data_IF_697638200144
#
_entry.id   IF_697638200144
#
_cell.length_a   1.000
_cell.length_b   1.000
_cell.length_c   1.000
_cell.angle_alpha   90.00
_cell.angle_beta   90.00
_cell.angle_gamma   90.00
#
_symmetry.space_group_name_H-M   'P 1'
#
loop_
_entity.id
_entity.type
_entity.pdbx_description
1 polymer ?
#
# COMPACT_ATOMS: atom_id res chain seq x y z
N UNK A 1 -97.08 25.11 6.80
CA UNK A 1 -97.11 25.21 5.45
C UNK A 1 -96.92 23.99 5.14
N UNK A 2 -98.00 23.88 3.85
CA UNK A 2 -97.70 22.47 3.36
C UNK A 2 -97.27 20.96 3.40
N UNK A 3 -97.67 19.96 3.40
CA UNK A 3 -97.99 18.89 2.75
C UNK A 3 -96.70 17.82 2.35
N UNK A 4 -97.27 16.41 2.56
CA UNK A 4 -97.17 15.50 1.91
C UNK A 4 -96.33 14.24 1.67
N UNK A 5 -96.64 13.12 1.91
CA UNK A 5 -96.21 11.91 2.02
C UNK A 5 -95.64 11.20 0.42
N UNK A 6 -95.45 10.11 0.13
CA UNK A 6 -95.46 8.99 -0.71
C UNK A 6 -93.91 8.46 -1.60
N UNK A 7 -93.42 7.59 -0.96
CA UNK A 7 -93.79 6.19 -1.65
C UNK A 7 -92.59 5.38 -2.66
N UNK A 8 -91.84 4.64 -2.65
CA UNK A 8 -91.42 3.47 -3.68
C UNK A 8 -90.42 4.02 -4.63
N UNK A 9 -89.79 3.30 -5.35
CA UNK A 9 -88.46 2.15 -4.90
C UNK A 9 -87.48 2.15 -6.37
N UNK A 10 -86.69 1.33 -5.91
CA UNK A 10 -85.07 1.17 -7.21
C UNK A 10 -84.09 1.66 -7.41
N UNK A 11 -83.07 2.03 -7.40
CA UNK A 11 -81.94 0.60 -7.83
C UNK A 11 -80.83 0.25 -7.15
N UNK A 12 -79.84 -0.67 -7.41
CA UNK A 12 -78.98 -1.10 -7.51
C UNK A 12 -77.51 -1.45 -6.40
N UNK A 13 -77.27 -2.06 -5.81
CA UNK A 13 -76.10 -3.16 -5.36
C UNK A 13 -74.82 -2.59 -6.19
N UNK A 14 -74.42 -1.94 -5.21
CA UNK A 14 -72.32 -1.56 -5.60
C UNK A 14 -71.44 -2.55 -4.87
N UNK A 15 -71.27 -3.64 -5.60
CA UNK A 15 -70.29 -5.03 -5.19
C UNK A 15 -69.03 -3.89 -5.79
N UNK A 16 -68.37 -3.66 -4.56
CA UNK A 16 -66.94 -3.54 -4.66
C UNK A 16 -66.16 -4.56 -5.11
N UNK A 17 -65.82 -5.11 -6.53
CA UNK A 17 -65.02 -5.81 -6.51
C UNK A 17 -63.91 -5.79 -6.69
N UNK A 18 -62.65 -6.11 -5.72
CA UNK A 18 -61.48 -6.21 -5.55
C UNK A 18 -60.91 -7.30 -6.42
N UNK A 19 -60.45 -6.74 -7.74
CA UNK A 19 -59.77 -7.22 -8.60
C UNK A 19 -58.11 -7.70 -8.05
N UNK A 20 -58.10 -8.99 -7.36
CA UNK A 20 -56.81 -9.07 -7.09
C UNK A 20 -56.81 -10.00 -8.61
N UNK A 21 -55.85 -9.16 -9.22
CA UNK A 21 -55.26 -10.17 -10.44
C UNK A 21 -54.20 -11.22 -9.93
N UNK A 22 -54.29 -12.52 -9.96
CA UNK A 22 -53.52 -13.34 -9.62
C UNK A 22 -52.79 -13.36 -11.25
N UNK A 23 -51.95 -12.71 -11.24
CA UNK A 23 -50.75 -13.36 -12.28
C UNK A 23 -50.64 -14.53 -12.15
N UNK A 24 -51.44 -15.47 -13.17
CA UNK A 24 -51.40 -16.86 -13.39
C UNK A 24 -49.42 -17.04 -14.41
N UNK A 25 -48.19 -16.88 -13.41
CA UNK A 25 -47.13 -17.47 -13.93
C UNK A 25 -47.44 -18.61 -14.89
N UNK A 26 -47.45 -18.72 -16.43
CA UNK A 26 -47.20 -19.65 -16.58
C UNK A 26 -46.53 -20.48 -16.55
N UNK A 27 -46.73 -21.68 -16.51
CA UNK A 27 -45.50 -22.91 -16.00
C UNK A 27 -44.38 -22.97 -17.15
N UNK A 28 -43.28 -23.19 -15.78
CA UNK A 28 -41.80 -22.87 -16.55
C UNK A 28 -41.68 -24.50 -17.66
N UNK A 29 -41.24 -23.84 -18.86
CA UNK A 29 -40.89 -25.09 -20.12
C UNK A 29 -40.29 -25.84 -19.48
N UNK A 30 -38.89 -25.64 -18.74
CA UNK A 30 -37.91 -26.77 -18.13
C UNK A 30 -37.95 -26.30 -16.93
N UNK A 31 -37.75 -27.12 -16.10
CA UNK A 31 -37.24 -27.15 -14.52
C UNK A 31 -35.80 -27.11 -14.41
N UNK A 32 -35.17 -26.06 -13.75
CA UNK A 32 -34.10 -26.22 -13.11
C UNK A 32 -33.37 -26.02 -11.81
N UNK A 33 -33.42 -27.23 -11.05
CA UNK A 33 -33.23 -27.23 -10.18
C UNK A 33 -31.81 -27.83 -9.43
N UNK A 34 -31.14 -27.36 -8.40
CA UNK A 34 -29.91 -27.98 -7.77
C UNK A 34 -29.90 -29.35 -7.75
N UNK A 35 -29.16 -30.16 -8.14
CA UNK A 35 -29.43 -31.75 -7.81
C UNK A 35 -29.91 -31.96 -6.21
N UNK A 36 -28.78 -31.25 -5.11
CA UNK A 36 -29.11 -31.15 -3.95
C UNK A 36 -29.66 -30.01 -3.43
N UNK A 37 -30.87 -30.35 -2.71
CA UNK A 37 -31.48 -29.10 -2.07
C UNK A 37 -30.25 -28.52 -1.21
N UNK A 38 -30.53 -26.97 -1.86
CA UNK A 38 -29.75 -25.68 -1.01
C UNK A 38 -28.40 -25.97 -1.17
N UNK A 39 -28.06 -26.92 -2.15
CA UNK A 39 -26.55 -26.99 -2.94
C UNK A 39 -26.62 -25.47 -3.67
N UNK A 40 -27.14 -24.33 -3.96
CA UNK A 40 -27.12 -23.38 -4.78
C UNK A 40 -26.40 -22.11 -4.34
N UNK A 41 -26.01 -22.34 -3.19
CA UNK A 41 -24.97 -21.20 -2.51
C UNK A 41 -23.34 -21.50 -2.46
N UNK A 42 -22.69 -20.96 -2.88
CA UNK A 42 -21.48 -21.52 -2.85
C UNK A 42 -21.04 -20.10 -2.66
N UNK A 43 -19.51 -20.24 -1.49
CA UNK A 43 -18.35 -19.14 -0.72
C UNK A 43 -17.32 -19.58 -1.42
N UNK A 44 -16.49 -18.62 -2.47
CA UNK A 44 -15.51 -18.88 -2.61
C UNK A 44 -14.71 -17.39 -2.22
N UNK A 45 -12.93 -17.79 -2.71
CA UNK A 45 -12.19 -16.97 -2.63
C UNK A 45 -12.01 -15.77 -4.19
N UNK A 46 -11.46 -15.43 -4.14
CA UNK A 46 -11.68 -14.37 -5.01
C UNK A 46 -10.57 -15.08 -6.10
N UNK A 47 -9.89 -16.00 -6.05
CA UNK A 47 -9.46 -16.81 -7.31
C UNK A 47 -10.21 -18.14 -7.05
N UNK A 48 -10.79 -18.35 -6.43
CA UNK A 48 -11.66 -19.60 -5.77
C UNK A 48 -11.93 -20.34 -7.52
N UNK A 49 -12.06 -21.73 -7.41
CA UNK A 49 -13.31 -22.15 -8.26
C UNK A 49 -14.07 -23.29 -7.47
N UNK A 50 -15.15 -23.68 -7.70
CA UNK A 50 -16.05 -24.36 -7.71
C UNK A 50 -16.86 -25.25 -8.48
N UNK A 51 -17.60 -26.38 -8.40
CA UNK A 51 -18.57 -27.31 -9.20
C UNK A 51 -19.52 -27.28 -8.44
N UNK A 52 -20.68 -26.80 -9.19
CA UNK A 52 -22.32 -27.31 -8.99
C UNK A 52 -22.63 -27.74 -9.78
N UNK A 53 -24.32 -28.75 -9.60
CA UNK A 53 -24.88 -29.18 -10.04
C UNK A 53 -26.25 -28.98 -10.44
N UNK A 54 -26.89 -28.80 -11.38
CA UNK A 54 -28.19 -28.69 -11.27
C UNK A 54 -29.32 -30.07 -12.18
N UNK A 55 -30.52 -29.90 -12.21
CA UNK A 55 -30.88 -30.90 -12.80
C UNK A 55 -32.05 -30.09 -14.00
N UNK A 56 -31.67 -30.20 -14.72
CA UNK A 56 -32.67 -30.10 -16.33
C UNK A 56 -33.84 -31.19 -16.57
N UNK A 57 -34.70 -30.36 -16.48
CA UNK A 57 -36.38 -31.25 -17.12
C UNK A 57 -37.20 -30.78 -17.98
N UNK A 58 -37.27 -31.35 -19.07
CA UNK A 58 -38.26 -31.24 -19.98
C UNK A 58 -39.67 -31.12 -19.45
N UNK A 59 -40.45 -30.71 -18.97
CA UNK A 59 -42.02 -30.35 -19.14
C UNK A 59 -42.65 -29.94 -20.53
N UNK A 60 -42.12 -29.86 -21.35
CA UNK A 60 -42.83 -29.81 -22.20
C UNK A 60 -43.48 -31.29 -22.93
N UNK A 61 -44.54 -31.20 -23.89
CA UNK A 61 -45.19 -32.32 -24.48
C UNK A 61 -43.61 -33.05 -25.70
N UNK A 62 -43.15 -31.80 -25.86
CA UNK A 62 -42.33 -32.09 -27.37
C UNK A 62 -40.53 -32.41 -27.33
N UNK A 63 -40.01 -33.17 -27.60
CA UNK A 63 -38.02 -33.01 -27.73
C UNK A 63 -37.72 -31.98 -28.22
N UNK A 64 -36.56 -31.46 -27.17
CA UNK A 64 -36.26 -29.61 -27.32
C UNK A 64 -34.82 -30.11 -27.46
N UNK A 65 -33.88 -29.46 -27.93
CA UNK A 65 -32.72 -29.12 -28.07
C UNK A 65 -32.39 -27.98 -27.04
N UNK A 66 -31.15 -27.81 -26.47
CA UNK A 66 -31.10 -26.82 -25.62
C UNK A 66 -29.64 -26.36 -25.47
N UNK A 67 -29.08 -25.57 -25.09
CA UNK A 67 -27.85 -24.70 -24.74
C UNK A 67 -28.29 -23.81 -23.49
N UNK A 68 -26.75 -24.00 -22.98
CA UNK A 68 -26.59 -22.97 -21.72
C UNK A 68 -25.83 -21.31 -22.01
N UNK A 69 -26.56 -20.77 -21.80
CA UNK A 69 -26.04 -19.16 -22.02
C UNK A 69 -24.74 -18.77 -21.31
N UNK A 70 -23.86 -18.69 -21.69
CA UNK A 70 -22.44 -17.99 -21.58
C UNK A 70 -22.94 -17.01 -19.49
N UNK A 71 -22.33 -17.31 -18.88
CA UNK A 71 -22.19 -16.26 -18.16
C UNK A 71 -21.11 -15.71 -17.15
N UNK A 72 -20.65 -14.28 -16.85
CA UNK A 72 -19.50 -14.10 -16.28
C UNK A 72 -19.15 -15.19 -14.61
N UNK A 73 -17.52 -15.93 -15.20
CA UNK A 73 -17.36 -16.40 -13.85
C UNK A 73 -18.16 -17.52 -13.80
N UNK A 74 -18.89 -18.10 -14.82
CA UNK A 74 -19.78 -20.09 -14.92
C UNK A 74 -19.25 -20.31 -15.96
N UNK A 75 -18.67 -21.60 -16.04
CA UNK A 75 -18.71 -22.11 -17.55
C UNK A 75 -19.64 -23.22 -17.43
N UNK A 76 -20.23 -24.00 -18.44
CA UNK A 76 -20.23 -25.55 -18.23
C UNK A 76 -19.34 -26.16 -18.02
N UNK A 77 -18.80 -27.61 -17.61
CA UNK A 77 -18.06 -28.03 -17.60
C UNK A 77 -18.53 -29.68 -18.07
N UNK A 78 -18.22 -29.60 -19.30
CA UNK A 78 -18.08 -30.53 -20.52
C UNK A 78 -17.34 -31.89 -20.73
N UNK A 79 -16.18 -31.88 -19.32
CA UNK A 79 -15.92 -32.94 -19.34
C UNK A 79 -16.35 -34.71 -20.02
N UNK A 80 -15.80 -34.74 -21.14
CA UNK A 80 -16.00 -36.04 -21.46
C UNK A 80 -17.33 -36.52 -22.13
N UNK A 81 -17.34 -37.49 -23.29
CA UNK A 81 -17.98 -38.43 -23.79
C UNK A 81 -19.32 -38.79 -22.77
N UNK A 82 -19.30 -38.42 -21.32
CA UNK A 82 -20.43 -39.18 -20.53
C UNK A 82 -21.05 -37.79 -19.52
N UNK A 83 -21.00 -36.39 -19.95
CA UNK A 83 -22.02 -35.93 -19.27
C UNK A 83 -23.19 -35.73 -19.55
N UNK A 84 -24.25 -35.85 -18.72
CA UNK A 84 -25.52 -35.85 -19.53
C UNK A 84 -25.94 -34.86 -20.19
N UNK A 85 -25.61 -33.76 -19.94
CA UNK A 85 -26.02 -32.41 -19.98
C UNK A 85 -24.72 -31.93 -20.91
N UNK A 86 -24.34 -32.48 -22.05
CA UNK A 86 -23.33 -31.72 -23.30
C UNK A 86 -23.86 -30.43 -23.92
N UNK A 87 -23.25 -29.81 -23.77
CA UNK A 87 -23.33 -28.82 -25.32
C UNK A 87 -23.34 -28.44 -26.62
N UNK A 88 -24.43 -28.78 -27.29
CA UNK A 88 -25.84 -28.91 -27.07
C UNK A 88 -26.22 -29.87 -26.16
N UNK A 89 -27.46 -30.33 -25.67
CA UNK A 89 -27.83 -31.45 -25.07
C UNK A 89 -29.74 -31.48 -25.64
N UNK A 90 -30.14 -32.57 -25.91
CA UNK A 90 -31.46 -33.15 -25.74
C UNK A 90 -32.22 -33.57 -25.46
N UNK A 91 -33.25 -33.26 -24.57
CA UNK A 91 -34.10 -33.47 -23.62
C UNK A 91 -35.59 -34.39 -24.50
N UNK A 92 -35.64 -35.49 -24.37
CA UNK A 92 -37.49 -36.11 -24.68
C UNK A 92 -38.48 -35.51 -23.62
N UNK A 93 -39.62 -35.15 -23.49
CA UNK A 93 -40.73 -34.81 -22.34
C UNK A 93 -40.35 -35.69 -21.22
N UNK A 94 -40.64 -35.11 -20.36
CA UNK A 94 -40.33 -35.80 -19.22
C UNK A 94 -39.12 -36.25 -18.48
N UNK A 95 -38.19 -36.22 -19.51
CA UNK A 95 -36.57 -36.52 -19.13
C UNK A 95 -35.81 -35.36 -18.91
N UNK A 96 -34.80 -35.67 -18.30
CA UNK A 96 -33.99 -34.79 -17.57
C UNK A 96 -32.36 -34.68 -17.25
N UNK A 97 -31.49 -34.17 -17.05
CA UNK A 97 -29.57 -34.65 -17.23
C UNK A 97 -29.44 -33.80 -16.17
N UNK A 98 -28.28 -34.08 -15.60
CA UNK A 98 -27.32 -33.41 -15.04
C UNK A 98 -26.33 -32.61 -15.64
N UNK A 99 -26.74 -31.09 -15.44
CA UNK A 99 -25.95 -29.71 -15.90
C UNK A 99 -24.72 -29.64 -14.86
N UNK A 100 -23.85 -30.29 -15.38
CA UNK A 100 -22.52 -29.41 -13.71
C UNK A 100 -21.26 -27.94 -14.85
N UNK A 101 -21.67 -27.32 -13.61
CA UNK A 101 -21.33 -25.87 -14.13
C UNK A 101 -20.11 -25.82 -13.20
N UNK A 102 -19.05 -25.13 -14.07
CA UNK A 102 -17.86 -24.54 -13.54
C UNK A 102 -17.74 -22.90 -12.83
N UNK A 103 -17.69 -22.64 -11.55
CA UNK A 103 -17.43 -21.61 -11.17
C UNK A 103 -15.89 -20.44 -10.90
N UNK A 104 -15.75 -19.85 -11.55
CA UNK A 104 -14.44 -19.51 -11.35
C UNK A 104 -14.70 -17.75 -11.09
N UNK A 105 -14.13 -17.57 -9.91
CA UNK A 105 -14.41 -16.54 -8.94
C UNK A 105 -13.65 -15.20 -9.49
N UNK A 106 -12.37 -15.88 -10.04
CA UNK A 106 -11.66 -14.68 -10.55
C UNK A 106 -12.31 -13.55 -11.23
N UNK A 107 -12.84 -13.76 -12.19
CA UNK A 107 -14.21 -13.09 -13.09
C UNK A 107 -15.09 -12.72 -12.28
N UNK A 108 -15.53 -12.87 -10.89
CA UNK A 108 -16.65 -12.33 -10.46
C UNK A 108 -15.59 -11.08 -9.54
N UNK A 109 -16.27 -9.58 -9.40
CA UNK A 109 -15.77 -8.91 -8.04
C UNK A 109 -16.40 -9.50 -6.57
N UNK A 110 -15.71 -8.95 -5.76
CA UNK A 110 -16.18 -9.27 -4.43
C UNK A 110 -17.30 -8.99 -3.71
N UNK A 111 -18.52 -9.79 -3.17
CA UNK A 111 -19.68 -9.77 -2.62
C UNK A 111 -20.17 -11.27 -3.18
N UNK A 112 -21.49 -10.88 -3.17
CA UNK A 112 -22.56 -11.81 -3.33
C UNK A 112 -22.67 -12.12 -4.60
N UNK A 113 -23.07 -12.63 -5.82
CA UNK A 113 -23.79 -12.50 -6.95
C UNK A 113 -24.75 -13.89 -7.54
N UNK A 114 -25.81 -12.92 -7.82
CA UNK A 114 -26.82 -14.12 -7.92
C UNK A 114 -26.71 -14.91 -9.52
N UNK A 115 -26.10 -15.97 -9.52
CA UNK A 115 -25.56 -16.25 -11.09
C UNK A 115 -27.01 -17.29 -11.27
N UNK A 116 -26.87 -18.12 -12.28
CA UNK A 116 -27.81 -19.40 -12.59
C UNK A 116 -27.72 -19.62 -13.84
N UNK A 117 -27.99 -20.96 -14.45
CA UNK A 117 -27.36 -21.55 -15.63
C UNK A 117 -29.17 -21.06 -16.14
N UNK A 118 -29.09 -20.19 -17.12
CA UNK A 118 -29.97 -20.06 -18.12
C UNK A 118 -29.93 -21.04 -19.60
N UNK A 119 -31.42 -21.52 -19.58
CA UNK A 119 -31.33 -22.84 -20.41
C UNK A 119 -32.31 -22.26 -21.65
N UNK A 120 -31.59 -22.42 -23.22
CA UNK A 120 -32.13 -21.90 -24.05
C UNK A 120 -32.90 -23.10 -24.88
N UNK A 121 -33.62 -22.87 -25.62
CA UNK A 121 -34.52 -23.56 -27.15
C UNK A 121 -33.33 -23.45 -27.99
N UNK A 122 -32.67 -24.22 -28.54
CA UNK A 122 -31.43 -23.77 -29.96
C UNK A 122 -30.47 -22.89 -29.17
N UNK A 123 -29.95 -22.52 -30.81
CA UNK A 123 -29.20 -21.38 -30.50
C UNK A 123 -29.59 -20.07 -30.33
N UNK A 124 -31.00 -19.65 -30.14
CA UNK A 124 -31.91 -18.25 -30.42
C UNK A 124 -31.82 -17.93 -28.79
N UNK A 125 -31.59 -16.52 -28.58
CA UNK A 125 -31.84 -15.88 -26.95
C UNK A 125 -33.32 -15.80 -26.66
N UNK A 126 -34.39 -16.26 -27.74
CA UNK A 126 -35.87 -15.82 -27.45
C UNK A 126 -36.59 -16.79 -26.55
N UNK A 127 -36.08 -17.62 -26.34
CA UNK A 127 -36.69 -19.02 -25.21
C UNK A 127 -35.87 -19.22 -24.64
N UNK A 128 -35.86 -19.16 -23.17
CA UNK A 128 -34.90 -19.36 -22.14
C UNK A 128 -35.84 -19.62 -20.80
N UNK A 129 -35.36 -20.77 -20.19
CA UNK A 129 -35.98 -20.66 -18.77
C UNK A 129 -34.69 -20.53 -17.73
N UNK A 130 -34.94 -19.71 -16.89
CA UNK A 130 -34.36 -19.14 -15.23
C UNK A 130 -34.79 -20.31 -14.39
N UNK A 131 -33.64 -20.89 -13.28
CA UNK A 131 -34.02 -21.66 -12.07
C UNK A 131 -34.88 -20.75 -11.11
N UNK A 132 -36.00 -21.10 -10.33
CA UNK A 132 -36.69 -20.39 -9.83
C UNK A 132 -35.97 -19.17 -8.68
N UNK A 133 -36.36 -17.91 -8.26
CA UNK A 133 -35.50 -17.36 -7.41
C UNK A 133 -34.84 -18.12 -5.98
N UNK A 134 -35.55 -19.09 -5.50
CA UNK A 134 -35.08 -19.88 -4.38
C UNK A 134 -33.69 -21.03 -4.77
N UNK A 135 -33.72 -21.27 -6.23
CA UNK A 135 -32.58 -22.26 -6.93
C UNK A 135 -32.05 -21.91 -7.50
N UNK A 136 -32.52 -19.84 -7.50
CA UNK A 136 -30.82 -19.71 -8.35
C UNK A 136 -29.55 -19.86 -7.59
N UNK A 137 -28.68 -19.95 -8.65
CA UNK A 137 -26.56 -20.50 -7.73
C UNK A 137 -26.84 -18.61 -7.40
N UNK A 138 -26.17 -18.71 -6.06
CA UNK A 138 -25.56 -17.73 -5.32
C UNK A 138 -23.98 -17.64 -4.74
N UNK A 139 -23.18 -17.03 -5.48
CA UNK A 139 -22.12 -17.00 -5.38
C UNK A 139 -21.35 -15.97 -4.34
N UNK A 140 -20.77 -16.27 -3.27
CA UNK A 140 -20.36 -15.23 -2.52
C UNK A 140 -18.62 -15.39 -2.11
N UNK A 141 -18.26 -13.74 -3.05
CA UNK A 141 -16.97 -13.99 -3.31
C UNK A 141 -16.10 -13.00 -1.81
N UNK A 142 -15.37 -13.92 -1.41
CA UNK A 142 -14.49 -13.16 -0.62
C UNK A 142 -13.50 -12.43 -0.64
N UNK A 143 -12.66 -11.86 -0.31
CA UNK A 143 -11.10 -10.38 0.06
C UNK A 143 -10.92 -10.50 1.10
N UNK A 144 -9.72 -10.50 1.24
CA UNK A 144 -8.64 -10.18 2.23
C UNK A 144 -8.13 -8.92 2.30
N UNK A 145 -7.38 -7.69 3.13
CA UNK A 145 -6.63 -6.38 2.65
C UNK A 145 -5.96 -6.74 4.40
N UNK A 146 -4.47 -6.21 3.88
CA UNK A 146 -3.69 -5.49 4.61
C UNK A 146 -4.03 -3.89 4.81
N UNK A 147 -3.85 -3.22 6.03
CA UNK A 147 -4.03 -2.19 5.76
C UNK A 147 -2.46 -1.68 5.54
N UNK A 148 -1.48 -2.26 5.42
CA UNK A 148 -0.19 -1.80 4.47
C UNK A 148 0.73 -2.91 3.85
N UNK A 149 0.93 -2.92 3.09
CA UNK A 149 1.98 -3.78 2.11
C UNK A 149 3.71 -3.39 2.91
N UNK A 150 4.07 -2.91 3.40
CA UNK A 150 5.20 -2.82 4.78
C UNK A 150 5.45 -2.04 5.41
N UNK A 151 5.69 -2.51 6.63
CA UNK A 151 5.88 -2.58 7.73
C UNK A 151 7.15 -2.37 8.55
N UNK A 152 7.68 -0.63 8.46
CA UNK A 152 8.91 -0.74 9.69
C UNK A 152 8.96 -0.51 10.99
N UNK A 153 9.62 -0.77 12.00
CA UNK A 153 9.96 -0.84 13.36
C UNK A 153 11.17 0.01 13.21
N UNK A 154 11.28 0.48 14.67
CA UNK A 154 12.54 0.95 15.14
C UNK A 154 13.34 -0.43 15.99
N UNK A 155 14.39 -1.29 15.83
CA UNK A 155 14.90 -1.95 16.82
C UNK A 155 15.07 -1.43 18.22
N UNK A 156 14.42 -2.43 19.35
CA UNK A 156 14.32 -2.16 20.82
C UNK A 156 15.78 -1.73 21.43
N UNK A 157 15.41 -0.61 21.94
CA UNK A 157 16.65 -0.38 22.83
C UNK A 157 17.68 0.81 21.97
N UNK A 158 16.98 1.01 20.72
CA UNK A 158 18.27 1.81 19.94
C UNK A 158 17.71 3.41 20.70
N UNK A 159 16.43 3.97 20.93
CA UNK A 159 15.85 5.21 21.03
C UNK A 159 16.05 5.42 22.53
N UNK A 160 15.85 6.10 23.51
CA UNK A 160 16.13 6.81 24.69
C UNK A 160 14.46 6.40 25.52
N UNK A 161 13.85 6.12 24.68
CA UNK A 161 12.38 5.06 24.92
C UNK A 161 12.46 4.14 24.45
N UNK A 162 11.62 2.93 24.91
CA UNK A 162 11.48 1.71 24.70
C UNK A 162 10.60 1.94 22.79
N UNK A 163 11.37 1.46 22.02
CA UNK A 163 10.36 1.27 20.44
C UNK A 163 9.25 0.84 21.10
N UNK A 164 8.80 1.77 20.20
CA UNK A 164 6.92 1.08 19.86
C UNK A 164 6.45 -0.12 18.97
N UNK A 165 5.90 -1.13 20.01
CA UNK A 165 4.89 -2.38 19.02
C UNK A 165 4.19 -1.11 17.81
N UNK A 166 4.40 -1.74 16.37
CA UNK A 166 3.17 -1.15 15.49
C UNK A 166 2.05 -2.41 14.66
N UNK A 167 1.12 -1.83 14.38
CA UNK A 167 -0.28 -2.48 14.11
C UNK A 167 -0.11 -2.73 12.67
N UNK A 168 -0.36 -4.38 11.77
CA UNK A 168 -0.62 -4.28 11.12
C UNK A 168 -2.66 -5.04 10.92
N UNK A 169 -3.05 -4.74 10.34
CA UNK A 169 -4.55 -4.37 10.17
C UNK A 169 -5.63 -5.88 9.26
N UNK A 170 -5.92 -6.48 9.26
CA UNK A 170 -6.08 -7.54 8.42
C UNK A 170 -7.73 -7.41 8.33
N UNK A 171 -8.33 -6.87 6.77
CA UNK A 171 -9.56 -6.58 7.14
C UNK A 171 -10.61 -7.46 5.92
N UNK A 172 -11.37 -8.03 6.61
CA UNK A 172 -12.64 -8.72 6.03
C UNK A 172 -13.55 -8.24 4.92
N UNK A 173 -13.13 -8.37 3.67
CA UNK A 173 -14.92 -7.43 2.60
C UNK A 173 -15.92 -8.31 2.28
N UNK A 174 -15.39 -9.45 2.83
CA UNK A 174 -16.86 -10.47 2.20
C UNK A 174 -18.09 -10.06 3.12
N UNK A 175 -19.15 -10.17 2.66
CA UNK A 175 -20.80 -10.50 3.25
C UNK A 175 -20.93 -11.57 4.45
N UNK A 176 -20.15 -12.11 4.49
CA UNK A 176 -19.89 -13.58 5.69
C UNK A 176 -18.31 -13.63 6.11
N UNK A 177 -18.50 -14.34 7.23
CA UNK A 177 -17.32 -14.92 8.02
C UNK A 177 -15.96 -15.75 7.43
N UNK A 178 -14.90 -14.96 7.54
CA UNK A 178 -13.84 -16.16 7.00
C UNK A 178 -12.85 -16.47 8.00
N UNK A 179 -13.62 -17.96 8.31
CA UNK A 179 -12.47 -18.55 9.27
C UNK A 179 -11.24 -19.25 8.84
N UNK A 180 -9.93 -19.38 9.69
CA UNK A 180 -9.32 -20.14 9.73
C UNK A 180 -8.46 -19.10 9.32
N UNK A 181 -8.37 -17.47 9.85
CA UNK A 181 -7.22 -16.62 9.05
C UNK A 181 -6.31 -17.07 10.29
N UNK A 182 -5.15 -17.20 9.88
CA UNK A 182 -3.40 -18.21 10.65
C UNK A 182 -2.66 -16.81 8.98
N UNK A 183 -1.53 -16.71 9.55
CA UNK A 183 -0.35 -16.16 9.31
C UNK A 183 1.03 -17.08 9.17
N UNK A 184 1.46 -17.03 8.36
CA UNK A 184 3.31 -17.61 8.21
C UNK A 184 4.31 -16.62 8.23
N UNK A 185 5.44 -16.31 8.69
CA UNK A 185 6.60 -15.56 8.20
C UNK A 185 7.52 -16.21 7.48
N UNK A 186 8.04 -16.01 6.68
CA UNK A 186 9.41 -16.09 5.98
C UNK A 186 10.00 -15.47 5.38
N UNK A 187 11.75 -14.93 5.39
CA UNK A 187 12.21 -15.41 6.60
C UNK A 187 11.63 -15.25 7.88
N UNK A 188 12.39 -16.07 9.32
CA UNK A 188 11.80 -15.37 10.39
C UNK A 188 11.99 -14.16 10.80
N UNK A 189 11.38 -13.85 11.49
CA UNK A 189 10.83 -12.77 12.07
C UNK A 189 12.75 -12.32 12.75
N UNK A 190 13.44 -10.94 12.64
CA UNK A 190 14.81 -11.73 13.58
C UNK A 190 14.53 -11.00 15.11
N UNK A 191 15.12 -11.53 15.86
CA UNK A 191 15.44 -12.00 16.96
C UNK A 191 14.59 -11.19 18.27
N UNK A 192 13.98 -11.77 18.83
CA UNK A 192 12.87 -11.38 19.89
C UNK A 192 11.54 -10.30 19.47
N UNK A 193 12.11 -10.40 18.08
CA UNK A 193 10.39 -9.66 17.17
C UNK A 193 9.60 -10.68 17.37
N UNK A 194 8.05 -9.77 17.78
CA UNK A 194 7.06 -10.76 17.75
C UNK A 194 5.85 -10.31 17.84
N UNK A 195 4.81 -11.44 17.24
CA UNK A 195 3.17 -10.91 16.85
C UNK A 195 2.11 -11.32 17.63
N UNK A 196 1.41 -10.90 17.66
CA UNK A 196 0.14 -11.14 18.18
C UNK A 196 -1.17 -10.35 18.14
N UNK A 197 -2.21 -11.58 17.80
CA UNK A 197 -2.29 -12.80 18.41
C UNK A 197 -1.30 -13.53 17.67
N UNK A 198 -1.46 -14.63 17.77
CA UNK A 198 -1.23 -15.74 17.21
C UNK A 198 -0.97 -16.26 15.95
N UNK A 199 -3.16 -16.34 15.77
CA UNK A 199 -4.17 -16.24 14.95
C UNK A 199 -4.92 -15.55 14.87
N UNK A 200 -5.59 -15.06 13.52
CA UNK A 200 -6.93 -14.34 14.05
C UNK A 200 -8.25 -15.39 14.04
N UNK A 201 -8.17 -16.58 14.03
CA UNK A 201 -9.18 -17.30 13.89
C UNK A 201 -10.17 -17.00 12.82
N UNK A 202 -11.11 -17.05 12.99
CA UNK A 202 -12.63 -15.81 12.65
C UNK A 202 -12.81 -14.30 12.48
N UNK A 203 -12.69 -14.08 11.24
CA UNK A 203 -12.85 -12.44 11.10
C UNK A 203 -14.47 -12.40 10.67
N UNK A 204 -15.40 -11.75 11.52
CA UNK A 204 -16.70 -11.80 11.00
C UNK A 204 -17.01 -11.10 9.73
N UNK A 205 -18.32 -10.44 8.78
CA UNK A 205 -18.06 -10.23 7.90
C UNK A 205 -17.90 -8.84 8.05
N UNK A 206 -17.62 -8.01 7.13
CA UNK A 206 -16.76 -6.54 7.69
C UNK A 206 -15.68 -6.44 8.73
N UNK A 207 -15.66 -7.59 9.33
CA UNK A 207 -14.72 -7.19 10.87
C UNK A 207 -13.01 -7.08 10.12
N UNK A 208 -12.58 -7.01 11.52
CA UNK A 208 -10.86 -6.81 10.83
C UNK A 208 -9.98 -7.69 12.22
N UNK A 209 -9.01 -8.14 11.90
CA UNK A 209 -8.08 -8.94 12.73
C UNK A 209 -6.83 -7.63 12.79
N UNK A 210 -6.60 -7.22 14.16
CA UNK A 210 -5.11 -6.61 14.37
C UNK A 210 -4.15 -6.93 14.80
N UNK A 211 -2.76 -7.53 14.06
CA UNK A 211 -1.61 -7.61 14.51
C UNK A 211 -1.21 -6.89 15.20
N UNK A 212 -0.44 -7.03 16.26
CA UNK A 212 0.43 -5.89 17.02
C UNK A 212 1.87 -6.79 16.82
N UNK A 213 2.61 -5.71 15.94
CA UNK A 213 4.31 -6.32 16.00
C UNK A 213 5.13 -5.96 17.11
N UNK A 214 5.75 -6.09 17.42
CA UNK A 214 6.92 -5.44 18.85
C UNK A 214 7.78 -6.19 18.42
N UNK A 215 9.15 -4.90 17.80
CA UNK A 215 10.18 -5.27 17.68
C UNK A 215 11.19 -5.78 18.61
N UNK A 216 12.03 -6.72 18.15
CA UNK A 216 13.26 -7.51 19.01
C UNK A 216 14.52 -6.30 19.32
N UNK A 217 15.20 -6.50 19.50
CA UNK A 217 16.87 -6.17 19.90
C UNK A 217 17.33 -6.71 18.92
N UNK A 218 17.49 -7.17 17.85
CA UNK A 218 18.14 -7.55 16.41
C UNK A 218 17.36 -6.63 15.61
N UNK A 219 18.18 -5.99 14.41
CA UNK A 219 17.66 -5.83 13.22
C UNK A 219 17.08 -6.45 12.68
N UNK A 220 16.85 -6.58 11.21
CA UNK A 220 16.88 -6.97 10.22
C UNK A 220 18.27 -7.25 9.11
N UNK A 221 18.19 -8.16 8.95
CA UNK A 221 20.21 -8.62 8.21
C UNK A 221 19.77 -8.13 6.56
N UNK A 222 20.72 -7.54 5.86
CA UNK A 222 20.93 -7.56 4.31
C UNK A 222 20.78 -9.27 4.01
N UNK A 223 20.83 -8.71 2.71
CA UNK A 223 20.89 -10.25 1.77
C UNK A 223 22.69 -11.21 1.89
N UNK A 224 22.96 -10.17 1.82
CA UNK A 224 24.76 -10.92 0.78
C UNK A 224 25.70 -9.53 1.55
N UNK A 225 25.37 -8.54 1.88
CA UNK A 225 26.94 -7.62 2.01
C UNK A 225 26.12 -6.47 2.83
N UNK A 226 27.11 -5.91 3.28
CA UNK A 226 27.02 -4.69 4.06
C UNK A 226 27.02 -3.88 2.52
N UNK A 227 25.90 -2.53 2.47
CA UNK A 227 25.38 -2.05 1.73
C UNK A 227 24.29 -2.48 0.77
N UNK A 228 23.32 -3.57 1.13
CA UNK A 228 22.50 -3.80 0.07
C UNK A 228 21.19 -3.03 1.52
N UNK A 229 19.97 -3.56 1.05
CA UNK A 229 18.75 -3.38 1.62
C UNK A 229 18.74 -4.64 3.19
N UNK A 230 17.80 -4.31 3.96
CA UNK A 230 17.92 -5.77 4.67
C UNK A 230 16.62 -6.56 4.32
N UNK A 231 16.74 -7.89 4.16
CA UNK A 231 15.64 -8.70 3.57
C UNK A 231 14.71 -8.72 4.61
N UNK A 232 13.52 -8.20 3.77
CA UNK A 232 12.24 -7.93 4.61
C UNK A 232 11.74 -9.47 5.14
N UNK A 233 10.93 -9.89 6.78
CA UNK A 233 10.16 -11.14 6.55
C UNK A 233 8.75 -10.57 6.46
N UNK A 234 8.51 -11.98 5.44
CA UNK A 234 7.20 -11.71 4.62
C UNK A 234 6.62 -12.45 5.36
N UNK A 235 5.27 -11.53 5.99
CA UNK A 235 4.00 -11.90 6.82
C UNK A 235 2.83 -12.13 5.26
N UNK A 236 2.75 -13.61 5.56
CA UNK A 236 1.82 -14.18 4.59
C UNK A 236 0.74 -14.70 5.03
N UNK A 237 -0.80 -13.86 5.04
CA UNK A 237 -2.07 -14.44 5.47
C UNK A 237 -3.22 -14.86 5.23
N UNK A 238 -3.34 -15.78 5.34
CA UNK A 238 -4.22 -17.29 4.57
C UNK A 238 -5.00 -17.60 5.70
N UNK A 239 -6.63 -17.21 4.79
CA UNK A 239 -8.03 -18.05 5.20
C UNK A 239 -8.20 -19.09 4.47
N UNK A 240 -10.14 -19.26 4.76
CA UNK A 240 -10.59 -20.25 3.87
C UNK A 240 -10.84 -19.65 2.70
N UNK A 241 -10.77 -18.04 2.28
CA UNK A 241 -10.70 -17.55 1.09
C UNK A 241 -9.43 -17.22 0.23
N UNK A 242 -8.98 -18.19 0.61
CA UNK A 242 -8.17 -18.86 -0.80
C UNK A 242 -7.36 -17.64 -1.36
N UNK A 243 -7.19 -16.62 -1.33
CA UNK A 243 -5.97 -15.58 -1.51
C UNK A 243 -5.37 -15.32 -0.29
N UNK A 244 -4.12 -15.70 -0.50
CA UNK A 244 -3.00 -14.99 0.41
C UNK A 244 -2.36 -13.42 0.18
N UNK A 245 -2.64 -13.23 0.83
CA UNK A 245 -2.23 -11.42 0.98
C UNK A 245 -0.78 -11.35 1.97
N UNK A 246 0.07 -10.60 1.33
CA UNK A 246 1.33 -10.30 1.73
C UNK A 246 1.75 -9.22 2.47
N UNK A 247 2.35 -8.65 3.29
CA UNK A 247 3.06 -7.62 3.88
C UNK A 247 4.40 -7.65 4.53
N UNK A 248 5.44 -7.20 4.17
CA UNK A 248 6.83 -6.97 4.48
C UNK A 248 7.03 -6.17 5.73
N UNK A 249 8.09 -6.94 6.76
CA UNK A 249 8.01 -6.31 8.08
C UNK A 249 9.23 -6.49 8.28
N UNK A 250 10.01 -5.58 8.37
CA UNK A 250 11.38 -4.61 8.59
C UNK A 250 11.43 -4.08 10.47
N UNK A 251 12.77 -4.36 10.60
CA UNK A 251 12.89 -4.03 11.67
C UNK A 251 14.75 -3.06 11.15
N UNK A 252 14.52 -1.58 11.37
CA UNK A 252 15.82 -0.78 11.20
C UNK A 252 16.44 -0.33 12.31
N UNK A 253 17.42 -0.21 12.19
CA UNK A 253 18.51 0.45 13.25
C UNK A 253 19.42 1.27 12.07
N UNK A 254 20.44 2.27 12.99
CA UNK A 254 20.84 3.51 12.69
C UNK A 254 21.73 2.89 11.26
N UNK A 255 22.52 3.21 10.51
CA UNK A 255 23.59 2.52 9.38
C UNK A 255 22.95 1.47 8.91
N UNK A 256 21.88 0.77 8.83
CA UNK A 256 21.05 -0.11 7.83
C UNK A 256 21.19 0.65 6.77
N UNK A 257 20.91 -0.10 5.46
CA UNK A 257 20.89 0.89 4.11
C UNK A 257 19.32 0.55 3.92
N UNK A 258 18.56 1.84 3.48
CA UNK A 258 17.60 1.30 3.27
C UNK A 258 16.91 2.43 1.84
N UNK A 259 16.26 1.98 0.78
CA UNK A 259 16.06 2.90 -0.32
C UNK A 259 17.18 4.11 -0.22
N UNK A 260 18.16 3.20 -0.91
CA UNK A 260 19.34 3.78 -1.64
C UNK A 260 20.19 4.92 -0.83
N UNK A 261 20.09 4.88 0.77
CA UNK A 261 20.81 5.54 1.70
C UNK A 261 21.00 4.71 2.83
N UNK A 262 21.33 5.73 3.66
CA UNK A 262 22.17 4.93 4.95
C UNK A 262 20.90 5.89 6.29
N UNK A 263 20.17 4.76 6.97
CA UNK A 263 19.44 5.45 8.31
C UNK A 263 20.28 6.29 9.12
N UNK A 264 19.74 7.80 9.10
CA UNK A 264 20.40 8.49 10.27
C UNK A 264 19.46 9.05 11.48
N UNK A 265 18.01 9.25 10.98
CA UNK A 265 17.13 9.02 11.82
C UNK A 265 15.94 8.42 11.70
N UNK A 266 15.24 8.15 12.82
CA UNK A 266 14.25 7.23 13.44
C UNK A 266 13.50 7.83 14.26
N UNK A 267 12.08 7.81 13.49
CA UNK A 267 10.83 9.04 14.29
C UNK A 267 9.80 7.77 14.70
N UNK A 268 10.24 7.19 15.91
CA UNK A 268 9.25 6.11 16.58
C UNK A 268 8.01 7.00 17.10
N UNK A 269 7.78 8.20 17.00
CA UNK A 269 6.11 9.05 17.37
C UNK A 269 5.00 9.05 16.09
N UNK A 270 4.95 8.57 15.08
CA UNK A 270 4.20 8.04 14.48
C UNK A 270 3.43 7.31 14.99
N UNK A 271 2.02 7.19 14.23
CA UNK A 271 0.71 6.73 14.59
C UNK A 271 0.87 5.02 14.65
N UNK A 272 0.45 4.54 16.00
CA UNK A 272 0.98 2.81 16.33
C UNK A 272 0.32 1.74 14.58
N UNK A 273 -0.40 2.52 13.93
CA UNK A 273 -1.03 1.95 12.42
C UNK A 273 -0.18 2.01 11.22
N UNK A 274 1.24 2.81 11.71
CA UNK A 274 2.12 3.60 10.40
C UNK A 274 3.46 2.85 10.91
N UNK A 275 3.98 2.82 9.86
CA UNK A 275 5.48 2.34 9.43
C UNK A 275 6.50 3.40 11.04
N UNK A 276 7.52 3.54 11.22
CA UNK A 276 8.10 4.59 11.91
C UNK A 276 8.98 5.49 10.73
N UNK A 277 8.75 6.94 11.30
CA UNK A 277 9.54 7.87 9.77
C UNK A 277 11.28 7.54 9.74
N UNK A 278 11.69 7.86 8.66
CA UNK A 278 13.00 7.64 8.44
C UNK A 278 13.61 8.48 7.74
N UNK A 279 14.84 9.00 8.01
CA UNK A 279 15.46 9.77 7.17
C UNK A 279 16.64 8.89 6.55
N UNK A 280 16.98 9.03 5.70
CA UNK A 280 18.59 8.22 4.81
C UNK A 280 19.24 9.42 4.81
N UNK A 281 20.63 8.95 4.56
CA UNK A 281 21.38 9.71 3.68
C UNK A 281 22.22 8.78 2.41
N UNK A 282 22.32 9.59 1.42
CA UNK A 282 22.81 8.75 0.25
C UNK A 282 23.92 8.41 0.37
N UNK A 283 24.11 6.95 -0.57
CA UNK A 283 24.80 5.84 -1.07
C UNK A 283 26.11 6.77 -0.84
N UNK A 284 26.01 7.79 -1.78
CA UNK A 284 27.88 8.24 -1.70
C UNK A 284 27.84 9.91 -1.89
N UNK A 285 28.71 10.34 -2.15
CA UNK A 285 28.53 11.72 -2.11
C UNK A 285 28.19 12.23 -3.50
N UNK A 286 26.98 12.97 -3.74
CA UNK A 286 26.42 13.20 -5.06
C UNK A 286 27.28 14.35 -5.76
N UNK A 287 28.06 15.14 -5.92
CA UNK A 287 29.26 15.66 -6.62
C UNK A 287 29.91 14.71 -7.19
N UNK A 288 29.89 15.28 -8.11
CA UNK A 288 30.54 13.58 -9.67
C UNK A 288 32.21 13.91 -9.25
N UNK A 289 32.98 14.36 -8.60
CA UNK A 289 34.54 14.05 -7.97
C UNK A 289 34.65 14.15 -6.48
N UNK A 290 35.95 13.52 -6.38
CA UNK A 290 36.43 13.59 -4.98
C UNK A 290 37.33 14.55 -4.49
N UNK A 291 37.04 15.45 -5.88
CA UNK A 291 37.69 17.34 -5.85
C UNK A 291 36.65 18.82 -6.45
N UNK A 292 35.63 17.84 -6.34
CA UNK A 292 34.35 18.38 -6.97
C UNK A 292 33.46 19.00 -6.24
N UNK A 293 34.08 20.29 -5.31
CA UNK A 293 32.37 20.64 -4.47
C UNK A 293 31.70 21.30 -5.10
N UNK A 294 30.28 21.87 -4.73
CA UNK A 294 29.15 22.48 -4.97
C UNK A 294 29.60 23.61 -4.10
N UNK A 295 29.26 24.86 -4.64
CA UNK A 295 28.89 25.53 -3.84
C UNK A 295 27.44 25.99 -3.10
N UNK A 296 27.13 26.78 -2.04
CA UNK A 296 25.92 26.84 -1.66
C UNK A 296 25.38 27.68 -2.08
N UNK A 297 25.71 28.88 -2.50
CA UNK A 297 25.25 29.93 -3.23
C UNK A 297 26.42 30.78 -4.40
N UNK A 298 26.14 31.08 -5.19
CA UNK A 298 27.28 32.41 -5.84
C UNK A 298 27.69 33.33 -5.35
N UNK A 299 27.38 34.00 -3.68
CA UNK A 299 28.00 34.62 -3.27
C UNK A 299 27.24 36.06 -3.59
N UNK A 300 26.00 35.90 -4.41
CA UNK A 300 25.05 36.86 -4.11
C UNK A 300 24.30 37.89 -2.87
N UNK A 301 24.30 36.68 -2.04
CA UNK A 301 23.56 36.93 -0.78
C UNK A 301 22.42 37.47 -0.76
N UNK A 302 21.33 36.74 -2.28
CA UNK A 302 20.05 36.72 -2.48
C UNK A 302 19.36 35.77 -1.55
N UNK A 303 20.04 34.60 -0.86
CA UNK A 303 19.00 34.03 0.28
C UNK A 303 19.40 34.72 1.25
N UNK A 304 17.46 34.99 1.67
CA UNK A 304 17.29 35.57 3.12
C UNK A 304 16.13 35.16 3.39
N UNK A 305 15.31 34.40 3.23
CA UNK A 305 14.23 33.68 3.33
C UNK A 305 14.29 32.53 4.34
N UNK A 306 14.61 32.81 6.03
CA UNK A 306 14.01 32.35 6.95
C UNK A 306 14.65 30.86 7.11
N UNK A 307 15.62 30.36 6.35
CA UNK A 307 17.05 29.31 6.46
C UNK A 307 17.93 29.23 7.79
N UNK A 308 17.80 30.76 8.54
CA UNK A 308 18.78 30.95 9.32
C UNK A 308 19.03 29.74 10.49
N UNK A 309 20.00 29.78 11.19
CA UNK A 309 20.00 28.50 12.24
C UNK A 309 19.13 29.43 13.69
N UNK A 310 18.77 30.31 13.10
CA UNK A 310 17.84 31.01 14.38
C UNK A 310 16.20 31.28 14.16
N UNK A 311 15.98 30.60 12.69
CA UNK A 311 14.50 30.57 12.44
C UNK A 311 13.73 29.62 12.51
N UNK A 312 12.33 30.21 12.72
CA UNK A 312 11.48 29.03 12.63
C UNK A 312 10.44 29.37 12.17
N UNK A 313 10.62 29.92 11.21
CA UNK A 313 9.08 30.44 9.98
C UNK A 313 10.26 31.16 9.22
N UNK A 314 9.99 30.89 7.88
CA UNK A 314 8.69 29.34 7.26
C UNK A 314 9.58 28.44 7.38
N UNK A 315 10.49 28.30 7.45
CA UNK A 315 11.52 27.13 7.88
C UNK A 315 11.74 26.94 9.11
N UNK A 316 12.27 25.80 9.50
CA UNK A 316 13.12 25.71 10.91
C UNK A 316 14.71 25.17 10.39
N UNK A 317 15.62 26.80 10.43
CA UNK A 317 16.53 26.50 9.52
C UNK A 317 17.56 25.44 10.18
N UNK A 318 17.57 25.47 11.23
CA UNK A 318 18.54 24.59 11.61
C UNK A 318 17.62 22.92 11.99
N UNK A 319 16.72 22.49 11.13
CA UNK A 319 16.03 20.88 11.48
C UNK A 319 15.98 20.69 10.30
N UNK A 320 15.37 21.45 8.75
CA UNK A 320 14.23 21.30 8.46
C UNK A 320 15.12 21.83 6.99
N UNK A 321 15.63 20.56 6.57
CA UNK A 321 16.47 20.81 5.51
C UNK A 321 16.19 20.40 3.73
N UNK A 322 14.70 19.82 4.29
CA UNK A 322 13.81 19.77 3.11
C UNK A 322 13.14 21.08 2.80
N UNK A 323 12.74 21.44 4.04
CA UNK A 323 11.73 22.92 3.86
C UNK A 323 13.19 23.87 2.88
N UNK A 324 14.48 24.23 3.67
CA UNK A 324 15.19 24.68 3.37
C UNK A 324 15.56 24.92 1.94
N UNK A 325 15.96 23.44 1.75
CA UNK A 325 16.69 23.01 0.96
C UNK A 325 15.37 23.92 -0.91
N UNK A 326 14.33 23.24 -0.56
CA UNK A 326 13.17 24.28 -1.48
C UNK A 326 13.17 25.76 -1.57
N UNK A 327 13.39 26.43 -0.16
CA UNK A 327 13.61 27.92 -0.17
C UNK A 327 14.70 28.20 -1.19
N UNK A 328 15.84 28.16 -0.66
CA UNK A 328 16.93 28.32 -1.44
C UNK A 328 16.85 27.70 -3.05
N UNK A 329 16.28 26.67 -3.23
CA UNK A 329 16.03 26.36 -5.06
C UNK A 329 15.38 27.58 -5.76
N UNK A 330 14.15 28.18 -4.46
CA UNK A 330 13.69 29.02 -5.11
C UNK A 330 14.05 30.12 -5.61
N UNK A 331 14.72 30.32 -4.48
CA UNK A 331 15.50 32.36 -4.70
C UNK A 331 16.50 31.96 -6.04
N UNK A 332 17.49 31.29 -5.78
CA UNK A 332 18.59 31.30 -6.50
C UNK A 332 18.48 30.78 -8.07
N UNK A 333 17.30 30.20 -8.24
CA UNK A 333 16.83 29.75 -9.63
C UNK A 333 15.56 31.12 -9.90
N UNK A 334 15.74 31.36 -9.11
CA UNK A 334 14.51 32.97 -9.51
C UNK A 334 15.06 34.15 -10.23
N UNK A 335 13.93 35.06 -10.06
CA UNK A 335 14.95 35.94 -10.81
C UNK A 335 15.76 36.85 -9.45
N UNK A 336 16.75 37.42 -9.54
CA UNK A 336 17.43 37.88 -10.57
C UNK A 336 18.60 36.97 -10.72
N UNK A 337 18.74 35.78 -10.41
CA UNK A 337 20.09 34.94 -9.98
C UNK A 337 19.88 33.91 -11.05
N UNK A 338 18.98 33.26 -11.38
CA UNK A 338 18.72 32.41 -12.31
C UNK A 338 20.16 31.24 -12.67
N UNK A 339 20.60 30.73 -11.78
CA UNK A 339 21.18 29.93 -11.57
C UNK A 339 20.86 28.66 -12.36
N UNK A 340 21.68 27.68 -12.65
CA UNK A 340 21.61 27.07 -13.35
C UNK A 340 21.10 25.64 -12.73
N UNK A 341 20.26 24.41 -13.09
CA UNK A 341 20.02 23.76 -12.17
C UNK A 341 21.48 22.85 -12.00
N UNK A 342 21.68 21.85 -10.85
CA UNK A 342 22.99 21.27 -10.68
C UNK A 342 23.98 22.08 -10.07
N UNK A 343 23.85 23.24 -10.33
CA UNK A 343 25.13 24.24 -10.10
C UNK A 343 25.35 24.72 -8.91
N UNK A 344 24.45 24.72 -7.96
CA UNK A 344 24.98 24.60 -6.29
C UNK A 344 23.87 23.41 -5.75
N UNK A 345 24.48 23.43 -4.22
CA UNK A 345 24.80 22.75 -3.49
C UNK A 345 22.81 21.88 -3.30
N UNK A 346 21.89 22.45 -3.55
CA UNK A 346 20.46 22.22 -2.57
C UNK A 346 19.75 22.27 -4.17
N UNK A 347 20.42 22.71 -5.11
CA UNK A 347 19.68 22.40 -6.60
C UNK A 347 20.21 20.95 -6.83
N UNK A 348 21.28 20.54 -6.11
CA UNK A 348 21.95 19.19 -6.63
C UNK A 348 21.00 18.49 -6.24
N UNK A 349 20.73 18.42 -4.89
CA UNK A 349 20.13 17.26 -3.87
C UNK A 349 18.49 17.61 -4.43
N UNK A 350 17.83 18.65 -4.67
CA UNK A 350 16.69 18.44 -5.02
C UNK A 350 15.76 18.27 -6.50
N UNK A 351 16.60 17.75 -7.02
CA UNK A 351 17.24 17.55 -8.80
C UNK A 351 17.76 16.02 -8.74
N UNK A 352 18.28 15.35 -7.40
CA UNK A 352 18.54 14.35 -7.28
C UNK A 352 17.80 13.29 -7.29
N UNK A 353 17.69 11.99 -8.22
CA UNK A 353 16.84 10.93 -8.18
C UNK A 353 17.77 9.51 -8.57
N UNK A 354 17.65 8.30 -7.83
CA UNK A 354 17.96 7.62 -8.09
C UNK A 354 17.04 6.13 -7.68
N UNK A 355 17.24 4.89 -8.55
CA UNK A 355 16.34 4.11 -8.61
C UNK A 355 16.84 2.71 -7.52
N UNK A 356 15.81 1.48 -7.64
CA UNK A 356 16.33 0.22 -6.64
C UNK A 356 17.72 -0.42 -6.99
N UNK A 357 17.81 0.26 -8.49
CA UNK A 357 19.33 -1.21 -8.89
C UNK A 357 20.84 0.13 -8.64
N UNK A 358 20.05 1.70 -7.96
CA UNK A 358 20.89 2.67 -8.39
C UNK A 358 21.64 3.28 -9.03
N UNK A 359 20.93 3.38 -10.04
CA UNK A 359 21.28 4.23 -11.01
C UNK A 359 20.34 5.95 -11.12
N UNK A 360 21.64 6.91 -11.38
CA UNK A 360 21.04 8.18 -11.37
C UNK A 360 21.22 8.61 -12.70
N UNK A 361 20.20 9.44 -13.56
CA UNK A 361 19.16 9.34 -13.27
C UNK A 361 18.54 8.14 -13.17
N UNK A 362 17.33 7.68 -12.38
CA UNK A 362 16.63 6.72 -12.78
C UNK A 362 16.16 6.11 -14.03
N UNK A 363 15.81 4.80 -14.68
CA UNK A 363 15.98 4.02 -15.32
C UNK A 363 14.02 4.21 -15.65
N UNK A 364 13.66 4.17 -16.68
CA UNK A 364 12.36 3.85 -17.03
C UNK A 364 11.80 2.98 -16.13
N UNK A 365 10.72 3.32 -16.09
CA UNK A 365 10.01 2.09 -14.95
C UNK A 365 10.31 1.54 -14.23
N UNK A 366 11.55 1.91 -13.49
CA UNK A 366 11.92 1.57 -12.27
C UNK A 366 11.43 2.34 -11.16
N UNK A 367 11.51 1.90 -9.54
CA UNK A 367 11.19 2.37 -8.61
C UNK A 367 11.87 3.53 -8.49
N UNK A 368 11.45 4.63 -8.25
CA UNK A 368 12.35 5.97 -8.25
C UNK A 368 12.62 6.65 -6.81
N UNK A 369 13.70 6.72 -6.17
CA UNK A 369 13.52 7.29 -4.85
C UNK A 369 13.93 8.81 -5.45
N UNK A 370 13.10 9.90 -4.98
CA UNK A 370 13.23 11.20 -5.24
C UNK A 370 13.09 12.06 -4.12
N UNK A 371 12.70 13.40 -4.08
CA UNK A 371 12.58 14.13 -2.68
C UNK A 371 13.84 13.98 -1.89
N UNK A 372 14.96 14.11 -2.94
CA UNK A 372 16.29 14.40 -1.69
C UNK A 372 16.46 15.96 -1.71
N UNK A 373 17.10 16.14 -0.31
CA UNK A 373 17.23 17.24 0.36
C UNK A 373 18.58 17.41 0.62
N UNK A 374 19.58 18.41 0.47
CA UNK A 374 20.37 18.99 1.62
C UNK A 374 19.96 18.98 2.87
N UNK A 375 21.04 18.47 3.77
CA UNK A 375 20.64 17.87 5.31
C UNK A 375 20.61 19.42 5.61
N UNK A 376 19.65 20.09 6.86
CA UNK A 376 19.97 21.13 7.95
C UNK A 376 21.25 20.25 8.80
N UNK A 377 21.70 21.52 9.47
CA UNK A 377 23.08 21.42 10.54
C UNK A 377 23.12 20.44 11.34
N UNK A 378 21.56 20.87 12.09
CA UNK A 378 21.30 19.28 13.47
C UNK A 378 20.75 18.52 12.16
N UNK A 379 20.75 18.16 11.02
CA UNK A 379 20.44 16.90 10.53
C UNK A 379 21.63 16.19 10.14
N UNK A 380 23.14 16.72 10.04
CA UNK A 380 24.16 16.24 10.24
C UNK A 380 24.46 15.94 11.57
N UNK A 381 24.76 16.88 12.53
CA UNK A 381 25.23 16.71 13.87
C UNK A 381 25.53 18.10 15.29
N UNK A 382 25.53 17.63 16.07
CA UNK A 382 26.37 18.47 17.08
C UNK A 382 27.39 18.84 17.00
N UNK A 383 27.66 19.79 16.89
CA UNK A 383 29.29 20.69 17.31
C UNK A 383 29.54 20.26 18.85
N UNK A 384 30.43 19.78 19.04
CA UNK A 384 31.63 19.66 20.10
C UNK A 384 32.09 20.92 20.38
N UNK A 385 31.55 21.94 19.63
CA UNK A 385 32.70 23.69 20.32
C UNK A 385 31.45 24.77 19.73
N UNK A 386 30.58 24.71 19.14
CA UNK A 386 29.80 25.78 18.66
C UNK A 386 28.24 26.03 19.29
N UNK A 387 28.11 26.31 19.92
CA UNK A 387 26.37 26.37 20.59
C UNK A 387 25.33 27.25 19.59
N UNK A 388 26.17 27.83 18.13
CA UNK A 388 25.49 28.58 17.67
C UNK A 388 24.56 28.05 16.82
N UNK A 389 24.50 27.00 16.49
CA UNK A 389 23.62 26.25 15.69
C UNK A 389 22.57 25.82 16.52
N UNK A 390 22.52 25.58 17.36
CA UNK A 390 21.35 25.29 18.42
C UNK A 390 20.64 23.74 18.74
N UNK A 391 21.66 23.21 17.98
CA UNK A 391 20.88 21.72 17.98
C UNK A 391 21.00 21.03 19.12
N UNK A 392 19.41 20.55 19.79
CA UNK A 392 18.94 20.20 20.44
C UNK A 392 19.58 18.55 21.12
N UNK A 393 19.96 18.51 22.26
CA UNK A 393 20.84 17.09 22.26
C UNK A 393 19.85 16.21 22.29
N UNK A 394 20.28 15.03 21.55
CA UNK A 394 19.51 13.58 21.43
C UNK A 394 18.66 13.35 19.96
N UNK A 395 18.72 14.53 19.74
CA UNK A 395 18.07 14.77 17.93
C UNK A 395 18.68 13.89 17.66
N UNK A 396 18.45 12.97 16.56
CA UNK A 396 18.80 11.30 15.50
C UNK A 396 19.73 13.01 14.28
N UNK A 397 21.16 12.59 14.10
CA UNK A 397 21.65 12.97 13.50
C UNK A 397 22.78 12.32 12.24
N UNK A 398 23.59 12.96 11.79
CA UNK A 398 24.52 11.93 11.16
C UNK A 398 25.89 11.54 11.89
N UNK A 399 25.93 12.47 12.43
CA UNK A 399 27.59 12.36 13.22
C UNK A 399 27.29 11.44 14.53
N UNK A 400 26.55 11.28 14.93
CA UNK A 400 26.43 9.89 15.73
C UNK A 400 25.68 9.02 15.41
N UNK A 401 25.10 8.74 14.60
CA UNK A 401 24.43 7.71 13.77
C UNK A 401 25.29 7.06 12.61
N UNK A 402 25.93 7.63 12.03
CA UNK A 402 26.56 7.19 11.17
C UNK A 402 28.39 7.21 11.16
N UNK A 403 28.23 6.46 12.91
CA UNK A 403 29.79 6.17 12.89
C UNK A 403 30.46 5.09 12.28
N UNK A 404 30.03 4.22 11.27
CA UNK A 404 30.79 3.38 10.31
C UNK A 404 31.20 3.76 9.37
N UNK A 405 30.39 4.70 8.51
CA UNK A 405 30.81 6.26 7.69
C UNK A 405 31.64 6.98 7.85
N UNK A 406 32.04 7.56 9.55
CA UNK A 406 32.84 8.73 9.69
C UNK A 406 33.82 7.63 10.48
N UNK A 407 34.56 6.44 10.30
CA UNK A 407 35.39 5.77 10.86
C UNK A 407 36.37 5.96 10.06
N UNK A 408 37.63 5.89 10.68
CA UNK A 408 39.17 6.03 9.70
C UNK A 408 39.22 4.72 8.96
N UNK A 409 38.51 3.22 9.42
CA UNK A 409 38.59 2.23 8.88
C UNK A 409 37.23 1.91 7.81
N UNK A 410 36.60 3.29 7.79
CA UNK A 410 35.92 3.52 6.46
C UNK A 410 36.59 3.74 5.35
N UNK A 411 36.31 2.68 4.06
CA UNK A 411 36.84 2.77 2.85
C UNK A 411 35.72 3.34 1.19
N UNK A 412 36.08 4.39 1.27
CA UNK A 412 35.41 3.83 -0.30
C UNK A 412 34.33 5.14 -0.63
N UNK A 413 33.41 5.21 -1.37
CA UNK A 413 32.60 6.54 -1.71
C UNK A 413 32.24 6.29 -0.87
N UNK A 414 31.34 5.96 -0.01
CA UNK A 414 30.11 5.59 0.88
C UNK A 414 30.64 6.41 2.16
N UNK A 415 31.78 6.58 2.43
CA UNK A 415 32.63 6.92 3.82
C UNK A 415 32.01 8.89 3.75
N UNK A 416 32.44 9.25 4.59
CA UNK A 416 32.39 10.60 5.33
C UNK A 416 33.12 11.66 5.97
N UNK A 417 33.93 11.99 5.27
CA UNK A 417 35.23 12.74 5.35
C UNK A 417 35.08 14.35 4.71
N UNK A 418 35.95 14.88 5.53
CA UNK A 418 36.17 16.51 5.18
C UNK A 418 34.73 17.55 5.07
N UNK A 419 34.91 18.98 4.38
CA UNK A 419 33.39 19.44 4.79
C UNK A 419 32.75 19.46 3.82
N UNK A 420 30.73 19.10 4.35
CA UNK A 420 30.19 18.98 3.53
C UNK A 420 29.01 20.36 3.80
N UNK A 421 28.64 20.68 2.78
CA UNK A 421 26.98 21.69 3.02
C UNK A 421 26.29 21.48 3.79
N UNK A 422 25.82 21.92 4.65
CA UNK A 422 24.11 21.72 5.28
C UNK A 422 23.37 23.27 4.32
N UNK A 423 22.34 22.78 4.72
CA UNK A 423 20.98 23.81 3.95
C UNK A 423 20.67 25.15 5.51
N UNK A 424 21.73 25.02 5.92
CA UNK A 424 21.22 25.61 6.94
C UNK A 424 22.56 27.49 6.71
N UNK A 425 21.71 28.32 6.87
CA UNK A 425 22.05 29.65 6.75
C UNK A 425 22.64 30.24 7.75
N UNK A 426 24.37 31.09 8.13
CA UNK A 426 24.37 31.59 9.39
C UNK A 426 23.93 32.84 9.65
N UNK A 427 23.08 33.49 10.57
CA UNK A 427 22.03 34.39 10.88
C UNK A 427 22.94 35.59 11.03
N UNK A 428 24.40 35.47 11.63
CA UNK A 428 25.11 36.53 11.97
C UNK A 428 25.55 37.59 10.60
N UNK A 429 25.93 36.84 9.81
CA UNK A 429 26.37 36.79 7.99
C UNK A 429 25.94 36.07 7.03
N UNK A 430 24.20 36.38 6.82
CA UNK A 430 23.81 35.39 5.77
C UNK A 430 24.40 35.59 4.52
N UNK A 431 24.74 37.07 4.01
CA UNK A 431 25.54 37.24 3.01
C UNK A 431 26.28 36.54 2.66
N UNK A 432 27.09 35.95 3.27
CA UNK A 432 28.68 35.81 3.29
C UNK A 432 28.24 33.94 3.21
N UNK A 433 27.99 33.47 4.54
CA UNK A 433 28.41 32.51 5.51
C UNK A 433 27.22 31.55 5.52
N UNK A 434 27.52 30.29 5.49
CA UNK A 434 26.56 29.15 5.35
C UNK A 434 27.16 28.02 6.57
N UNK A 435 26.34 27.22 6.80
CA UNK A 435 26.70 26.28 8.15
C UNK A 435 27.24 24.95 7.18
N UNK A 436 28.20 24.67 7.19
CA UNK A 436 29.26 23.35 7.18
C UNK A 436 29.82 22.07 8.21
N UNK A 437 29.63 21.12 7.72
CA UNK A 437 30.19 20.17 8.57
C UNK A 437 31.17 19.41 8.35
N UNK A 438 32.14 19.88 8.85
CA UNK A 438 34.07 18.60 9.01
C UNK A 438 33.40 17.46 9.43
N UNK A 439 33.10 16.23 8.39
CA UNK A 439 33.52 14.84 9.54
C UNK A 439 34.77 14.33 9.20
N UNK A 440 34.84 14.22 10.71
CA UNK A 440 36.78 13.72 11.01
C UNK A 440 37.15 12.41 10.96
N UNK A 441 37.54 11.82 10.55
CA UNK A 441 37.46 10.21 10.72
C UNK A 441 38.23 9.31 11.88
N UNK A 442 39.15 10.59 11.93
CA UNK A 442 40.32 10.23 13.26
C UNK A 442 39.64 10.80 14.67
N UNK A 443 38.50 11.87 14.80
CA UNK A 443 38.81 12.93 15.97
C UNK A 443 36.80 12.60 16.02
N UNK A 444 36.86 14.23 16.25
CA UNK A 444 35.28 14.49 16.54
C UNK A 444 35.03 15.50 15.69
N UNK A 445 34.24 15.14 15.12
CA UNK A 445 33.23 16.03 13.76
C UNK A 445 32.38 17.31 14.52
N UNK A 446 33.39 18.53 13.33
CA UNK A 446 32.86 19.97 14.17
C UNK A 446 31.99 20.83 13.01
N UNK A 447 31.40 21.81 13.68
CA UNK A 447 30.55 22.37 12.82
C UNK A 447 31.98 23.65 12.79
N UNK A 448 31.38 24.34 11.27
CA UNK A 448 32.05 25.17 10.32
C UNK A 448 31.17 25.87 9.87
N UNK A 449 31.67 27.71 9.91
CA UNK A 449 31.00 28.34 8.81
C UNK A 449 31.78 28.82 7.82
N UNK A 450 30.97 28.70 6.73
CA UNK A 450 32.46 28.69 5.69
C UNK A 450 31.72 29.94 4.14
N UNK A 451 32.75 30.22 3.26
CA UNK A 451 32.03 30.88 2.55
C UNK A 451 30.82 30.26 1.81
N UNK A 452 29.75 30.95 1.31
CA UNK A 452 28.97 30.18 0.36
C UNK A 452 29.58 29.86 -0.85
N UNK A 453 30.56 31.24 -1.87
CA UNK A 453 31.21 30.78 -3.30
C UNK A 453 32.18 29.37 -3.05
N UNK A 454 32.60 28.60 -1.75
CA UNK A 454 33.47 27.42 -1.62
C UNK A 454 32.90 26.56 -2.22
N UNK A 455 34.12 25.68 -3.46
CA UNK A 455 33.35 24.42 -3.69
C UNK A 455 33.69 23.32 -2.05
N UNK A 456 31.78 22.77 -1.23
CA UNK A 456 32.36 21.77 -0.56
C UNK A 456 31.79 20.28 -0.56
N UNK A 457 31.90 19.27 -0.43
CA UNK A 457 31.40 17.83 -0.86
C UNK A 457 29.37 18.38 -0.31
N UNK A 458 28.72 17.62 -0.80
CA UNK A 458 27.42 17.34 -0.91
C UNK A 458 26.88 15.84 -0.59
N UNK A 459 26.16 15.37 0.30
CA UNK A 459 25.99 14.57 0.78
C UNK A 459 24.17 14.54 0.79
N UNK A 460 23.44 14.51 0.07
CA UNK A 460 22.01 14.88 -0.18
C UNK A 460 21.19 13.37 1.16
N UNK A 461 20.26 13.95 1.92
CA UNK A 461 19.35 13.30 2.42
C UNK A 461 18.09 13.32 1.93
N UNK A 462 17.07 12.10 2.21
CA UNK A 462 15.63 11.45 2.12
C UNK A 462 14.60 11.23 3.31
N UNK A 463 13.88 11.66 3.74
CA UNK A 463 12.63 11.13 4.23
C UNK A 463 12.33 10.36 3.58
N UNK A 464 12.27 9.25 4.12
CA UNK A 464 11.84 7.77 3.04
C UNK A 464 10.80 6.73 3.63
#
# INVERSE_FOLDING_TARGET
MNKNNWIWMWCLSLISLFNTHTALASLPKFTIVPSVPGSNFVRLPINGTAKVTYVVTNKLSTTKTLTVQPVAGMTQDTGGSNNPCQSPFTLVPGSSCSLNLKINASQLPPGVHDLGPTVCIGSSHSSCSLPSPNEKLQVAVGSLSLSSSTLILAKQGLLSTASKARQLIITNHASFAIANVTYSVSPQLPANTRISPATCGTIPAGGSCVLTITPGNTPSTPASAALTEPTPSVLTVQGDSGAAITAHIIVLTYNNFYQQGFVFALDDTTPISQSVGIKVAAKQNNTASVHGGLVWDNGSGAVTVGVFDDSSSPCSGSYDGACNTAAIVTVLKGPPEQLPINSFAASLCANYQIDSSGNSPCAEGSTCYSNWYLPAICEMGPAINEPWANCIPGTPNMVDNLSQLISSQCSGLQCLSGYYWSSTEFSVNPAGTAWALYFDPGSSSIHNLDLKFLDLFVRCVRAA
#
